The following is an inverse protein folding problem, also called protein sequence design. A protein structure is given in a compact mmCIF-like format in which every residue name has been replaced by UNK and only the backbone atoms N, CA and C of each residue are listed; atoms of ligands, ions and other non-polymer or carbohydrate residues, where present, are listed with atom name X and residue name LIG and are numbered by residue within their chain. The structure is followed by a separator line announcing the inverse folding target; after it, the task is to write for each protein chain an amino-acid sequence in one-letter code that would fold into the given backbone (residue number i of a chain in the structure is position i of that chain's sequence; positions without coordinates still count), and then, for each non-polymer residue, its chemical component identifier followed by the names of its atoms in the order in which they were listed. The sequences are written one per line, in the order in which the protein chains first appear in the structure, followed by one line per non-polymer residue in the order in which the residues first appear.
data_IF_032070406540
#
_entry.id   IF_032070406540
#
_cell.length_a   1.000
_cell.length_b   1.000
_cell.length_c   1.000
_cell.angle_alpha   90.00
_cell.angle_beta   90.00
_cell.angle_gamma   90.00
#
_symmetry.space_group_name_H-M   'P 1'
#
loop_
_entity.id
_entity.type
_entity.pdbx_description
1 polymer ?
#
# COMPACT_ATOMS: atom_id res chain seq x y z
N UNK A 1 20.31 2.58 11.97
CA UNK A 1 18.93 2.35 11.93
C UNK A 1 18.42 0.57 11.38
N UNK A 2 18.04 0.31 12.14
CA UNK A 2 17.62 -1.52 12.61
C UNK A 2 16.34 -1.37 11.14
N UNK A 3 16.79 -2.34 10.53
CA UNK A 3 16.08 -2.27 9.02
C UNK A 3 15.23 -3.48 9.65
N UNK A 4 13.91 -2.61 10.05
CA UNK A 4 12.18 -3.70 10.24
C UNK A 4 12.70 -4.71 9.11
N UNK A 5 12.21 -5.89 9.73
CA UNK A 5 12.25 -7.21 8.78
C UNK A 5 11.36 -7.30 7.50
N UNK A 6 9.74 -6.63 8.62
CA UNK A 6 9.18 -6.54 7.25
C UNK A 6 7.71 -5.29 7.09
N UNK A 7 8.00 -4.29 6.11
CA UNK A 7 7.31 -3.09 6.00
C UNK A 7 6.16 -3.26 5.10
N UNK A 8 4.73 -2.60 5.86
CA UNK A 8 3.77 -2.84 5.18
C UNK A 8 3.39 -1.40 4.84
N UNK A 9 2.83 -1.37 3.07
CA UNK A 9 3.13 0.00 2.39
C UNK A 9 1.48 0.04 1.91
N UNK A 10 0.55 1.32 2.51
CA UNK A 10 -0.89 1.32 1.77
C UNK A 10 -0.71 2.38 0.92
N UNK A 11 -1.35 1.58 -0.31
CA UNK A 11 -0.94 2.20 -1.72
C UNK A 11 -2.38 3.60 -2.18
N UNK A 12 -3.41 3.57 -1.18
CA UNK A 12 -4.30 4.21 -1.57
C UNK A 12 -3.79 5.76 -1.34
N UNK A 13 -3.84 6.29 -2.62
CA UNK A 13 -3.62 7.78 -3.12
C UNK A 13 -2.62 8.07 -3.38
N UNK A 14 -1.90 7.15 -3.51
CA UNK A 14 -0.23 6.94 -4.14
C UNK A 14 -0.11 6.73 -5.53
N UNK A 15 0.49 7.93 -5.94
CA UNK A 15 1.24 7.74 -7.29
C UNK A 15 1.75 6.45 -7.70
N UNK A 16 1.20 5.19 -8.47
CA UNK A 16 2.12 4.05 -8.91
C UNK A 16 3.26 4.38 -9.25
N UNK A 17 3.99 5.38 -9.89
CA UNK A 17 4.86 4.95 -10.37
C UNK A 17 6.20 5.80 -9.39
N UNK A 18 5.55 6.81 -8.10
CA UNK A 18 6.47 7.37 -7.33
C UNK A 18 6.69 6.12 -6.44
N UNK A 19 5.62 5.72 -5.79
CA UNK A 19 5.50 4.76 -4.83
C UNK A 19 6.53 3.20 -5.38
N UNK A 20 6.50 3.17 -6.48
CA UNK A 20 7.02 1.85 -7.26
C UNK A 20 8.83 2.09 -7.32
N UNK A 21 9.06 3.37 -7.10
CA UNK A 21 10.57 3.81 -7.58
C UNK A 21 10.81 3.40 -5.89
N UNK A 22 10.31 3.82 -4.68
CA UNK A 22 10.73 3.72 -3.09
C UNK A 22 10.28 2.28 -3.00
N UNK A 23 9.51 1.21 -2.84
CA UNK A 23 9.35 0.07 -3.22
C UNK A 23 10.65 -0.73 -3.31
N UNK A 24 11.01 -0.37 -5.06
CA UNK A 24 12.09 -0.94 -5.24
C UNK A 24 13.43 -1.08 -5.03
N UNK A 25 13.70 0.21 -4.12
CA UNK A 25 15.00 0.70 -3.52
C UNK A 25 15.11 -0.08 -2.08
N UNK A 26 13.83 -0.03 -1.68
CA UNK A 26 13.39 -1.09 -0.48
C UNK A 26 13.84 -2.80 -0.49
N UNK A 27 13.49 -3.15 -1.44
CA UNK A 27 13.78 -4.37 -1.91
C UNK A 27 14.84 -4.87 -2.15
N UNK A 28 15.92 -4.08 -3.00
CA UNK A 28 16.96 -3.96 -3.40
C UNK A 28 17.80 -3.98 -1.65
N UNK A 29 17.86 -3.60 -0.94
CA UNK A 29 18.08 -2.94 0.26
C UNK A 29 17.83 -3.93 1.00
N UNK A 30 17.02 -5.60 0.73
CA UNK A 30 16.84 -6.57 1.34
C UNK A 30 15.71 -6.68 1.99
N UNK A 31 14.97 -5.24 2.54
CA UNK A 31 13.72 -5.33 2.91
C UNK A 31 12.41 -6.34 2.30
N UNK A 32 11.63 -7.13 3.41
CA UNK A 32 10.52 -7.52 2.69
C UNK A 32 9.54 -6.52 2.76
N UNK A 33 8.96 -6.28 1.45
CA UNK A 33 7.67 -5.35 1.46
C UNK A 33 6.33 -5.55 1.03
N UNK A 34 5.18 -5.70 1.83
CA UNK A 34 3.96 -6.07 1.54
C UNK A 34 2.93 -4.37 0.99
N UNK A 35 2.34 -4.86 -0.07
CA UNK A 35 2.00 -3.35 -0.65
C UNK A 35 0.70 -3.84 -0.48
N UNK A 36 -0.64 -2.93 -0.01
CA UNK A 36 -1.97 -3.21 -0.01
C UNK A 36 -2.29 -2.03 -0.35
N UNK A 37 -3.96 -2.50 -0.69
CA UNK A 37 -4.92 -1.69 -1.70
C UNK A 37 -4.43 -1.11 -2.64
N UNK A 38 -3.55 -2.12 -3.16
CA UNK A 38 -3.18 -1.68 -4.78
C UNK A 38 -4.60 -1.20 -5.69
N UNK A 39 -5.60 -1.43 -5.35
CA UNK A 39 -6.42 -1.08 -6.57
C UNK A 39 -6.80 0.53 -5.94
N UNK A 40 -6.34 0.78 -5.13
CA UNK A 40 -6.45 2.43 -4.58
C UNK A 40 -5.25 3.14 -5.19
N UNK A 41 -4.45 2.51 -5.14
CA UNK A 41 -3.28 3.13 -6.68
C UNK A 41 -3.50 3.95 -7.32
N UNK A 42 -2.84 5.36 -7.40
CA UNK A 42 -3.10 7.01 -8.53
C UNK A 42 -2.27 6.54 -9.83
N UNK A 43 -2.84 6.86 -10.82
CA UNK A 43 -2.39 7.67 -11.83
C UNK A 43 -3.09 8.67 -11.82
N UNK A 44 -1.74 9.48 -12.33
CA UNK A 44 -2.17 11.29 -12.61
C UNK A 44 -2.66 11.51 -14.01
N UNK A 45 -3.86 12.76 -14.47
CA UNK A 45 -4.23 12.69 -15.43
C UNK A 45 -5.33 12.10 -15.69
N UNK A 46 -6.21 12.22 -16.83
CA UNK A 46 -7.54 11.91 -17.31
C UNK A 46 -7.54 10.83 -17.57
N UNK A 47 -9.29 10.40 -17.14
CA UNK A 47 -9.29 8.85 -17.56
C UNK A 47 -8.79 8.46 -19.29
N UNK A 48 -9.71 8.99 -19.49
CA UNK A 48 -9.20 8.72 -21.28
C UNK A 48 -8.13 8.47 -21.45
N UNK A 49 -7.32 9.58 -20.96
CA UNK A 49 -5.16 9.41 -21.53
C UNK A 49 -4.95 8.24 -20.62
N UNK A 50 -5.58 7.75 -19.54
CA UNK A 50 -5.12 6.09 -18.80
C UNK A 50 -5.65 5.31 -19.45
N UNK A 51 -7.19 5.07 -19.93
CA UNK A 51 -7.44 4.13 -20.83
C UNK A 51 -6.69 3.71 -22.49
N UNK A 52 -5.94 5.26 -22.68
CA UNK A 52 -5.91 4.84 -24.47
C UNK A 52 -4.21 4.51 -23.87
N UNK A 53 -3.38 4.91 -22.91
CA UNK A 53 -2.39 4.28 -22.50
C UNK A 53 -2.09 2.52 -22.45
N UNK A 54 -3.32 2.30 -21.89
CA UNK A 54 -3.66 0.95 -21.07
C UNK A 54 -4.10 0.23 -22.55
N UNK A 55 -5.11 0.53 -23.35
CA UNK A 55 -5.15 0.08 -25.20
C UNK A 55 -4.11 -0.07 -25.72
N UNK A 56 -3.07 0.61 -25.70
CA UNK A 56 -2.13 1.33 -26.31
C UNK A 56 -1.07 -0.18 -25.47
N UNK A 57 -1.11 -0.60 -24.20
CA UNK A 57 -0.77 -1.61 -23.70
C UNK A 57 -1.28 -2.94 -24.20
N UNK A 58 -2.44 -2.88 -24.45
CA UNK A 58 -2.60 -4.67 -24.91
C UNK A 58 -2.88 -4.90 -25.81
N UNK A 59 -2.30 -3.66 -27.41
CA UNK A 59 -2.11 -4.27 -28.61
C UNK A 59 -0.68 -4.72 -28.65
N UNK A 60 -0.16 -4.72 -27.72
CA UNK A 60 1.60 -5.18 -27.65
C UNK A 60 1.37 -7.27 -27.54
N UNK A 61 1.35 -7.25 -28.61
CA UNK A 61 1.05 -8.83 -28.81
C UNK A 61 2.07 -9.34 -29.59
N UNK A 62 3.00 -10.30 -29.43
CA UNK A 62 3.38 -11.27 -30.54
C UNK A 62 2.23 -11.54 -31.38
N UNK A 63 2.64 -11.57 -32.51
CA UNK A 63 1.57 -11.85 -33.77
C UNK A 63 1.85 -13.36 -34.00
N UNK A 64 3.16 -13.65 -34.08
CA UNK A 64 3.16 -15.48 -34.09
C UNK A 64 2.73 -16.53 -33.55
N UNK A 65 2.88 -16.13 -31.99
CA UNK A 65 2.30 -16.99 -30.79
C UNK A 65 2.01 -15.51 -29.61
N UNK A 66 0.52 -15.38 -29.81
CA UNK A 66 0.32 -14.98 -28.48
C UNK A 66 0.33 -15.31 -27.33
N UNK A 67 0.77 -16.70 -26.77
CA UNK A 67 0.67 -17.03 -25.89
C UNK A 67 2.26 -17.22 -25.05
N UNK A 68 3.15 -16.70 -26.51
CA UNK A 68 4.62 -16.36 -25.84
C UNK A 68 4.89 -15.15 -25.95
N UNK A 69 4.22 -14.10 -25.79
CA UNK A 69 4.03 -12.73 -25.58
C UNK A 69 4.26 -12.33 -24.16
N UNK A 70 4.00 -10.42 -24.53
CA UNK A 70 3.81 -10.18 -23.00
C UNK A 70 2.15 -10.01 -22.65
N UNK A 71 2.20 -10.78 -21.14
CA UNK A 71 0.93 -11.00 -20.78
C UNK A 71 0.74 -9.60 -20.18
N UNK A 72 -0.83 -10.03 -20.16
CA UNK A 72 -1.44 -8.41 -20.01
C UNK A 72 -2.31 -8.38 -18.74
N UNK A 73 -1.74 -8.28 -17.83
CA UNK A 73 -2.72 -8.56 -16.20
C UNK A 73 -3.47 -7.64 -15.86
N UNK A 74 -4.77 -7.64 -15.65
CA UNK A 74 -5.60 -7.20 -15.71
C UNK A 74 -6.07 -6.91 -14.21
N UNK A 75 -5.60 -7.82 -13.00
CA UNK A 75 -5.47 -6.81 -11.57
C UNK A 75 -5.22 -6.07 -10.84
N UNK A 76 -5.31 -5.35 -10.23
CA UNK A 76 -4.30 -3.89 -9.72
C UNK A 76 -2.94 -4.68 -9.30
N UNK A 77 -2.96 -5.88 -8.37
CA UNK A 77 -2.11 -5.98 -7.54
C UNK A 77 -0.81 -6.61 -8.48
N UNK A 78 -1.44 -7.24 -9.73
CA UNK A 78 -0.22 -7.68 -10.57
C UNK A 78 0.23 -6.71 -11.01
N UNK A 79 -0.82 -5.55 -11.86
CA UNK A 79 -0.31 -4.48 -12.18
C UNK A 79 0.75 -4.09 -12.10
N UNK A 80 0.44 -3.33 -10.51
CA UNK A 80 1.47 -2.60 -9.59
C UNK A 80 2.76 -3.20 -9.61
N UNK A 81 2.73 -4.85 -8.96
CA UNK A 81 4.08 -5.89 -9.59
C UNK A 81 4.85 -5.57 -10.48
N UNK A 82 3.99 -5.78 -11.90
CA UNK A 82 4.86 -5.18 -13.23
C UNK A 82 5.64 -4.27 -13.24
N UNK A 83 4.91 -3.60 -12.58
CA UNK A 83 5.67 -2.25 -12.28
C UNK A 83 6.62 -1.73 -11.71
N UNK A 84 6.60 -2.41 -10.30
CA UNK A 84 7.81 -2.62 -9.57
C UNK A 84 9.20 -3.16 -10.16
N UNK A 85 8.36 -4.51 -10.76
CA UNK A 85 9.40 -5.98 -11.63
C UNK A 85 10.58 -5.18 -12.84
N UNK A 86 9.64 -4.19 -13.62
CA UNK A 86 10.29 -3.33 -14.38
C UNK A 86 11.44 -2.12 -14.05
N UNK A 87 11.21 -1.77 -12.72
CA UNK A 87 12.05 -0.65 -12.21
C UNK A 87 13.52 -1.92 -11.43
N UNK A 88 13.25 -3.00 -11.36
CA UNK A 88 14.44 -4.04 -10.82
C UNK A 88 15.48 -5.01 -11.96
N UNK A 89 16.61 -5.09 -11.96
CA UNK A 89 17.56 -6.15 -12.81
C UNK A 89 16.85 -7.22 -12.49
N UNK A 90 15.53 -7.87 -12.53
CA UNK A 90 14.73 -9.09 -12.21
C UNK A 90 15.30 -10.11 -12.91
N UNK A 91 16.16 -10.27 -14.16
CA UNK A 91 16.93 -11.19 -15.04
C UNK A 91 17.77 -12.01 -13.94
N UNK A 92 18.77 -11.15 -13.21
CA UNK A 92 19.52 -10.90 -12.29
C UNK A 92 19.38 -12.05 -10.92
N UNK A 93 20.16 -12.51 -10.87
CA UNK A 93 20.00 -13.34 -9.07
C UNK A 93 19.46 -12.48 -8.15
N UNK A 94 20.62 -11.35 -8.08
CA UNK A 94 19.80 -10.08 -7.35
C UNK A 94 17.87 -9.79 -7.55
N UNK A 95 17.91 -9.59 -8.75
CA UNK A 95 16.85 -8.90 -8.76
C UNK A 95 15.23 -10.08 -8.47
N UNK A 96 16.02 -11.34 -8.53
CA UNK A 96 14.86 -12.53 -8.01
C UNK A 96 15.02 -12.49 -7.11
N UNK A 97 15.95 -12.34 -6.01
CA UNK A 97 15.34 -12.18 -4.68
C UNK A 97 15.14 -11.49 -4.01
N UNK A 98 15.14 -9.93 -4.63
CA UNK A 98 14.61 -8.64 -3.95
C UNK A 98 13.19 -8.87 -4.51
N UNK A 99 12.22 -9.41 -5.64
CA UNK A 99 11.22 -9.90 -6.24
C UNK A 99 10.34 -11.23 -5.27
N UNK A 100 10.93 -12.22 -4.41
CA UNK A 100 10.48 -12.79 -4.15
C UNK A 100 9.97 -12.15 -2.49
N UNK A 101 10.57 -10.83 -2.18
CA UNK A 101 10.05 -10.35 -1.13
C UNK A 101 9.19 -9.57 -1.12
N UNK A 102 8.62 -9.11 -2.55
CA UNK A 102 7.57 -8.14 -2.55
C UNK A 102 6.19 -9.18 -2.91
N UNK A 103 5.27 -8.63 -1.58
CA UNK A 103 4.18 -8.74 -2.16
C UNK A 103 3.24 -7.96 -1.91
N UNK A 104 2.09 -8.16 -3.07
CA UNK A 104 1.15 -7.21 -3.55
C UNK A 104 -0.06 -7.33 -3.55
N UNK A 105 -1.36 -6.74 -2.91
CA UNK A 105 -2.64 -7.56 -2.42
C UNK A 105 -3.67 -6.17 -2.89
N UNK A 106 -4.93 -6.77 -3.60
CA UNK A 106 -6.19 -6.06 -3.36
C UNK A 106 -6.49 -5.93 -2.12
N UNK A 107 -7.11 -4.82 -1.55
CA UNK A 107 -7.09 -4.57 -0.20
C UNK A 107 -6.72 -4.94 0.79
N UNK A 108 -6.55 -6.00 2.26
CA UNK A 108 -6.15 -5.86 3.26
C UNK A 108 -6.00 -7.16 3.47
N UNK A 109 -5.58 -8.04 3.43
CA UNK A 109 -5.46 -9.86 4.33
C UNK A 109 -5.97 -10.09 5.73
N UNK A 110 -6.81 -10.60 5.82
CA UNK A 110 -6.61 -10.74 7.36
C UNK A 110 -5.42 -10.95 8.11
N UNK A 111 -4.31 -11.64 7.53
CA UNK A 111 -2.58 -11.95 8.08
C UNK A 111 -2.23 -10.68 8.50
N UNK A 112 -2.62 -9.27 7.30
CA UNK A 112 -2.14 -8.14 7.95
C UNK A 112 -2.64 -7.11 8.41
N UNK A 113 -3.90 -7.68 8.96
CA UNK A 113 -5.26 -6.84 9.81
C UNK A 113 -4.21 -6.60 11.02
N UNK A 114 -4.07 -5.08 10.96
CA UNK A 114 -4.14 -4.81 12.54
C UNK A 114 -2.50 -4.27 12.96
N UNK A 115 -1.66 -5.12 11.61
CA UNK A 115 -0.44 -4.42 11.78
C UNK A 115 -0.33 -2.58 11.51
N UNK A 116 1.05 -1.79 11.51
CA UNK A 116 0.65 -0.76 11.51
C UNK A 116 1.56 -0.75 9.73
N UNK A 117 1.07 -0.15 9.11
CA UNK A 117 0.57 0.34 7.58
C UNK A 117 1.30 2.11 7.50
N UNK A 118 2.14 2.19 6.62
CA UNK A 118 2.92 3.27 6.52
C UNK A 118 2.21 3.41 5.31
N UNK A 119 2.75 4.92 5.14
CA UNK A 119 2.16 6.06 3.34
C UNK A 119 3.74 6.56 3.27
N UNK A 120 4.01 6.52 1.88
CA UNK A 120 4.89 7.31 1.29
C UNK A 120 4.77 8.46 1.21
N UNK A 121 5.67 9.31 1.84
CA UNK A 121 4.57 10.57 1.88
C UNK A 121 5.11 11.64 0.59
N UNK A 122 6.12 11.36 -0.14
CA UNK A 122 6.55 11.97 -1.37
C UNK A 122 5.82 11.05 -2.49
N UNK A 123 5.57 9.94 -2.50
CA UNK A 123 4.35 9.50 -3.82
C UNK A 123 2.91 9.97 -3.21
N UNK A 124 2.43 10.35 -2.45
CA UNK A 124 0.96 10.92 -2.41
C UNK A 124 0.40 11.67 -3.49
N UNK A 125 -0.22 11.56 -3.90
CA UNK A 125 -1.20 12.83 -5.38
C UNK A 125 -1.15 13.63 -4.68
N UNK A 126 -1.70 13.84 -3.27
CA UNK A 126 -2.14 15.30 -2.71
C UNK A 126 -1.03 16.18 -2.86
N UNK A 127 0.44 15.66 -2.62
CA UNK A 127 1.47 16.35 -2.70
C UNK A 127 2.42 16.51 -3.84
N UNK A 128 2.10 15.53 -4.66
CA UNK A 128 2.50 15.14 -6.39
C UNK A 128 2.34 16.22 -7.35
N UNK A 129 1.08 16.67 -7.45
CA UNK A 129 0.70 16.85 -8.60
C UNK A 129 -1.06 17.45 -8.25
N UNK A 130 -1.74 17.88 -9.62
CA UNK A 130 -3.38 18.60 -8.89
C UNK A 130 -3.98 17.11 -8.42
N UNK A 131 -4.42 17.35 -7.07
CA UNK A 131 -5.43 16.19 -6.61
C UNK A 131 -6.63 15.95 -7.21
N UNK A 132 -6.65 17.15 -8.13
CA UNK A 132 -8.31 16.72 -8.63
C UNK A 132 -8.40 16.39 -10.25
N UNK A 133 -7.23 15.86 -10.88
CA UNK A 133 -6.95 14.80 -11.91
C UNK A 133 -6.46 14.29 -11.93
N UNK A 134 -6.79 12.94 -11.29
CA UNK A 134 -6.63 11.54 -11.43
C UNK A 134 -6.96 10.36 -11.54
N UNK A 135 -6.83 9.16 -11.55
CA UNK A 135 -7.51 8.03 -12.18
C UNK A 135 -7.23 7.04 -10.80
N UNK A 136 -7.88 6.39 -10.11
CA UNK A 136 -7.74 4.94 -9.44
C UNK A 136 -7.24 3.84 -10.86
N UNK A 137 -6.30 2.67 -9.69
CA UNK A 137 -6.13 1.80 -10.73
C UNK A 137 -6.96 0.87 -10.37
N UNK A 138 -7.93 0.47 -9.57
CA UNK A 138 -9.23 -0.29 -9.70
C UNK A 138 -10.24 0.27 -10.37
N UNK A 139 -10.55 1.56 -10.93
CA UNK A 139 -11.52 2.07 -11.93
C UNK A 139 -10.80 1.72 -12.94
N UNK A 140 -9.54 2.06 -13.30
CA UNK A 140 -9.20 1.78 -14.64
C UNK A 140 -9.35 0.26 -14.83
N UNK A 141 -8.79 -0.57 -14.56
CA UNK A 141 -8.71 -2.00 -14.04
C UNK A 141 -10.06 -2.56 -14.70
N UNK A 142 -10.80 -2.51 -13.57
CA UNK A 142 -12.21 -2.82 -13.40
C UNK A 142 -12.99 -2.61 -15.11
N UNK A 143 -13.27 -1.48 -16.11
CA UNK A 143 -13.00 -1.60 -17.01
C UNK A 143 -12.57 -2.36 -18.39
N UNK A 144 -11.52 -3.11 -17.84
CA UNK A 144 -10.37 -3.70 -18.60
C UNK A 144 -10.79 -5.14 -18.13
N UNK A 145 -11.92 -5.43 -17.60
CA UNK A 145 -11.75 -6.50 -17.33
C UNK A 145 -11.72 -7.51 -15.64
N UNK A 146 -11.12 -6.40 -14.52
CA UNK A 146 -10.84 -6.70 -13.55
C UNK A 146 -12.32 -6.98 -12.73
N UNK A 147 -12.63 -8.16 -12.09
CA UNK A 147 -13.65 -8.81 -12.03
C UNK A 147 -14.59 -8.75 -10.79
N UNK A 148 -13.07 -8.71 -9.69
CA UNK A 148 -13.29 -8.42 -8.08
C UNK A 148 -13.34 -7.03 -7.40
N UNK A 149 -13.99 -6.07 -7.75
CA UNK A 149 -14.07 -4.96 -7.80
C UNK A 149 -14.55 -4.55 -6.47
N UNK A 150 -15.79 -5.27 -6.55
CA UNK A 150 -17.16 -5.16 -5.49
C UNK A 150 -16.46 -6.15 -3.80
N UNK A 151 -15.86 -7.02 -4.25
CA UNK A 151 -15.79 -7.79 -3.11
C UNK A 151 -14.49 -7.29 -2.52
N UNK A 152 -13.48 -6.75 -2.99
CA UNK A 152 -12.78 -5.96 -2.87
C UNK A 152 -13.12 -4.91 -1.73
N UNK A 153 -13.73 -3.97 -2.55
CA UNK A 153 -14.44 -2.66 -1.36
C UNK A 153 -14.87 -3.14 -0.07
N UNK A 154 -16.13 -3.97 -0.42
CA UNK A 154 -16.93 -4.67 0.38
C UNK A 154 -15.59 -4.87 1.70
N UNK A 155 -15.10 -5.67 1.83
CA UNK A 155 -14.04 -6.36 2.52
C UNK A 155 -13.12 -5.48 3.46
N UNK A 156 -12.76 -4.20 2.25
CA UNK A 156 -11.64 -3.22 2.80
C UNK A 156 -12.90 -2.37 3.49
N UNK A 157 -13.69 -2.11 3.32
CA UNK A 157 -15.06 -1.33 4.02
C UNK A 157 -15.19 -2.12 5.61
N UNK A 158 -15.48 -3.60 5.24
CA UNK A 158 -15.96 -3.99 6.90
C UNK A 158 -14.81 -3.78 7.86
N UNK A 159 -13.52 -4.21 6.98
CA UNK A 159 -12.29 -3.77 8.03
C UNK A 159 -12.32 -2.39 8.67
N UNK A 160 -12.20 -1.73 7.87
CA UNK A 160 -12.07 0.22 8.09
C UNK A 160 -13.11 0.00 9.16
N UNK A 161 -14.09 0.05 9.05
CA UNK A 161 -15.25 -0.27 10.34
C UNK A 161 -15.14 -0.83 11.68
N UNK A 162 -14.24 -2.42 11.57
CA UNK A 162 -14.06 -2.86 12.82
C UNK A 162 -12.69 -2.07 13.57
N UNK A 163 -11.52 -1.31 11.99
CA UNK A 163 -10.77 -0.73 12.74
C UNK A 163 -10.99 1.06 13.42
N UNK A 164 -11.97 1.48 12.73
CA UNK A 164 -12.71 2.77 13.63
C UNK A 164 -13.27 2.14 14.94
N UNK A 165 -14.10 1.21 14.67
CA UNK A 165 -14.39 0.98 16.09
C UNK A 165 -13.24 0.41 17.68
N UNK A 166 -12.38 -0.59 16.99
CA UNK A 166 -10.83 -0.53 17.60
C UNK A 166 -10.48 0.80 18.09
N UNK A 167 -10.71 1.85 17.38
CA UNK A 167 -10.00 3.31 17.83
C UNK A 167 -10.85 3.85 18.37
N UNK A 168 -11.92 4.17 18.25
CA UNK A 168 -12.91 4.62 19.27
C UNK A 168 -12.32 4.24 20.92
N UNK A 169 -12.69 3.01 20.81
CA UNK A 169 -12.59 2.31 22.05
C UNK A 169 -11.20 2.29 22.58
N UNK A 170 -9.97 2.55 22.12
CA UNK A 170 -8.79 2.93 22.17
C UNK A 170 -8.57 4.24 22.93
N UNK A 171 -9.68 5.21 22.20
CA UNK A 171 -9.33 6.47 22.42
C UNK A 171 -9.97 7.15 23.73
N UNK A 172 -11.21 6.28 23.90
CA UNK A 172 -11.68 6.33 25.41
C UNK A 172 -10.70 5.62 26.54
N UNK A 173 -10.20 4.65 26.31
CA UNK A 173 -8.88 4.12 27.12
C UNK A 173 -8.23 4.97 27.76
N UNK A 174 -7.87 5.49 26.39
CA UNK A 174 -6.67 6.36 26.07
C UNK A 174 -6.97 7.81 27.14
N UNK A 175 -8.36 8.77 27.16
CA UNK A 175 -8.76 9.62 28.05
C UNK A 175 -8.83 9.30 29.14
N UNK A 176 -9.60 8.20 29.70
CA UNK A 176 -9.58 7.36 30.88
C UNK A 176 -8.07 7.53 31.41
N UNK A 177 -7.30 6.95 30.94
CA UNK A 177 -5.56 6.94 31.62
C UNK A 177 -4.92 8.22 31.52
N UNK A 178 -5.16 9.43 30.79
CA UNK A 178 -5.03 10.64 30.85
C UNK A 178 -5.75 11.37 31.98
N UNK A 179 -6.78 10.90 32.60
CA UNK A 179 -7.41 11.59 33.78
C UNK A 179 -6.65 10.53 34.89
N UNK A 180 -6.80 9.24 35.04
CA UNK A 180 -5.88 8.61 36.05
C UNK A 180 -4.75 9.25 36.09
N UNK A 181 -3.76 10.07 35.17
CA UNK A 181 -2.62 10.36 35.28
C UNK A 181 -3.19 11.69 35.57
N UNK A 182 -3.94 12.46 35.57
CA UNK A 182 -3.88 13.93 36.03
C UNK A 182 -3.97 13.60 37.75
N UNK A 183 -4.87 12.79 38.09
CA UNK A 183 -5.07 12.35 39.65
C UNK A 183 -3.50 12.62 40.24
N UNK A 184 -3.95 13.77 41.17
CA UNK A 184 -2.74 13.93 42.04
C UNK A 184 -1.61 12.58 43.20
N UNK A 185 -3.20 12.08 43.64
CA UNK A 185 -2.54 10.59 43.98
C UNK A 185 -1.90 9.67 42.63
N UNK A 186 -1.97 9.72 41.78
CA UNK A 186 -0.98 8.62 41.20
C UNK A 186 0.40 9.32 40.51
N UNK A 187 0.22 10.75 40.54
CA UNK A 187 1.47 11.69 40.31
C UNK A 187 2.35 11.32 41.64
N UNK A 188 2.22 11.55 42.92
CA UNK A 188 3.00 11.58 43.73
C UNK A 188 3.93 9.95 44.03
N UNK A 189 2.93 9.40 43.28
CA UNK A 189 3.63 7.68 43.43
C UNK A 189 4.41 7.17 42.59
N UNK A 190 4.25 8.11 41.16
CA UNK A 190 4.99 8.16 40.05
C UNK A 190 6.49 8.74 40.65
N UNK A 191 6.35 9.84 41.31
CA UNK A 191 7.45 10.41 41.57
C UNK A 191 8.20 9.93 42.67
N UNK A 192 7.55 9.36 44.25
CA UNK A 192 7.86 8.60 45.43
C UNK A 192 9.13 7.50 44.24
N UNK A 193 8.41 7.12 43.14
CA UNK A 193 9.13 5.53 43.02
C UNK A 193 10.40 6.04 41.24
N UNK A 194 9.90 7.36 40.97
CA UNK A 194 11.04 7.95 40.13
C UNK A 194 12.20 8.59 41.36
N UNK A 195 12.18 8.66 42.11
CA UNK A 195 12.73 9.56 42.97
C UNK A 195 13.58 8.11 43.96
N UNK A 196 13.23 6.81 43.45
CA UNK A 196 14.40 5.80 44.27
C UNK A 196 15.11 5.46 42.94
N UNK A 197 14.90 5.62 41.31
CA UNK A 197 15.63 5.56 40.66
C UNK A 197 16.94 6.72 40.50
N UNK A 198 16.64 7.95 41.28
CA UNK A 198 17.87 8.95 41.17
C UNK A 198 18.28 8.86 42.13
#
# INVERSE_FOLDING_TARGET
MEKKEHVIIDATGQVAGKLAAKVTKLLLEGVRVSVVCSEEAVFMGSLKRSMDKFKAYLNKRCIVNPRRGPFHFREPRMHLAKIIRRMISYKKARGKIAMSKLATYEGIPRELEGLPRHKVTCALAKYTGNPNNHVTLGKLLSMFGWKHAEAAKSLTEELREREKQAFLKKEEVCKEAEKLKKDKSFEDEVNKKLAMFA
#
